data_IF_234102884658
#
_entry.id   IF_234102884658
#
_cell.length_a   1.000
_cell.length_b   1.000
_cell.length_c   1.000
_cell.angle_alpha   90.00
_cell.angle_beta   90.00
_cell.angle_gamma   90.00
#
_symmetry.space_group_name_H-M   'P 1'
#
loop_
_entity.id
_entity.type
_entity.pdbx_description
1 polymer ?
#
# COMPACT_ATOMS: atom_id res chain seq x y z
N UNK A 1 -15.64 -2.78 -1.60
CA UNK A 1 -15.23 -1.42 -2.61
C UNK A 1 -14.12 -1.99 -3.36
N UNK A 2 -14.04 -1.36 -4.76
CA UNK A 2 -13.63 -1.78 -5.61
C UNK A 2 -11.62 -1.09 -4.79
N UNK A 3 -10.69 -1.67 -5.79
CA UNK A 3 -9.28 -1.16 -5.95
C UNK A 3 -9.05 0.44 -6.61
N UNK A 4 -8.78 0.97 -5.37
CA UNK A 4 -8.78 2.56 -5.32
C UNK A 4 -7.65 2.99 -5.50
N UNK A 5 -6.65 4.84 -6.06
CA UNK A 5 -6.11 5.67 -5.57
C UNK A 5 -6.82 6.45 -4.95
N UNK A 6 -5.86 6.45 -3.63
CA UNK A 6 -6.28 7.92 -2.96
C UNK A 6 -6.37 9.29 -4.12
N UNK A 7 -7.06 10.14 -3.77
CA UNK A 7 -7.47 11.58 -4.51
C UNK A 7 -5.87 12.78 -4.52
N UNK A 8 -5.49 12.16 -2.90
CA UNK A 8 -3.96 13.66 -2.54
C UNK A 8 -3.19 12.70 -3.57
N UNK A 9 -2.72 11.14 -3.58
CA UNK A 9 -2.22 10.25 -3.96
C UNK A 9 -1.38 10.86 -5.13
N UNK A 10 -2.45 10.84 -6.22
CA UNK A 10 -3.27 10.97 -7.48
C UNK A 10 -2.30 12.46 -7.70
N UNK A 11 -2.40 13.88 -6.63
CA UNK A 11 -1.85 14.58 -6.75
C UNK A 11 -0.40 14.48 -6.00
N UNK A 12 0.18 13.82 -5.28
CA UNK A 12 1.39 13.77 -4.87
C UNK A 12 1.93 13.61 -6.06
N UNK A 13 1.73 12.20 -6.90
CA UNK A 13 2.71 12.42 -8.04
C UNK A 13 2.95 13.33 -9.04
N UNK A 14 1.51 14.19 -9.41
CA UNK A 14 1.22 15.12 -10.24
C UNK A 14 2.32 16.23 -9.98
N UNK A 15 2.12 16.56 -8.58
CA UNK A 15 2.97 17.67 -8.11
C UNK A 15 4.69 17.09 -7.71
N UNK A 16 5.37 16.10 -7.79
CA UNK A 16 6.64 15.60 -7.60
C UNK A 16 6.77 14.86 -6.50
N UNK A 17 5.71 14.80 -5.10
CA UNK A 17 5.81 14.31 -3.55
C UNK A 17 5.87 13.35 -3.64
N UNK A 18 5.28 12.31 -4.66
CA UNK A 18 5.67 10.96 -4.23
C UNK A 18 5.98 10.22 -5.88
N UNK A 19 7.07 9.93 -5.47
CA UNK A 19 8.35 9.05 -6.43
C UNK A 19 8.04 7.83 -6.38
N UNK A 20 7.61 6.98 -7.63
CA UNK A 20 7.53 5.92 -7.27
C UNK A 20 8.60 4.63 -7.88
N UNK A 21 9.46 5.28 -8.16
CA UNK A 21 10.76 4.91 -8.65
C UNK A 21 12.20 4.60 -7.52
N UNK A 22 11.91 6.26 -7.31
CA UNK A 22 13.36 6.10 -6.34
C UNK A 22 12.88 6.21 -4.70
N UNK A 23 11.68 6.78 -4.09
CA UNK A 23 11.23 6.70 -2.92
C UNK A 23 11.00 5.17 -1.82
N UNK A 24 10.92 5.28 -0.96
CA UNK A 24 10.77 4.57 0.04
C UNK A 24 9.30 3.96 -0.18
N UNK A 25 8.94 2.87 -1.08
CA UNK A 25 7.27 2.42 -1.11
C UNK A 25 7.41 1.35 -0.65
N UNK A 26 6.28 1.48 0.63
CA UNK A 26 6.24 0.25 1.42
C UNK A 26 3.95 -0.07 1.32
N UNK A 27 3.96 -1.22 1.42
CA UNK A 27 2.61 -1.73 1.65
C UNK A 27 2.25 -2.33 3.24
N UNK A 28 1.09 -2.04 3.44
CA UNK A 28 0.74 -2.83 5.29
C UNK A 28 -0.66 -3.70 5.13
N UNK A 29 -0.87 -4.52 5.49
CA UNK A 29 -2.39 -5.16 6.18
C UNK A 29 -2.95 -3.89 7.15
N UNK A 30 -3.84 -3.68 6.60
CA UNK A 30 -4.71 -2.92 7.40
C UNK A 30 -6.17 -3.40 7.62
N UNK A 31 -6.82 -3.34 8.62
CA UNK A 31 -8.26 -3.84 8.94
C UNK A 31 -8.47 -2.49 10.01
N UNK A 32 -10.08 -2.83 10.09
CA UNK A 32 -10.89 -1.87 10.98
C UNK A 32 -11.05 -0.32 9.83
N UNK A 33 -10.36 0.06 8.99
CA UNK A 33 -10.67 1.02 7.80
C UNK A 33 -11.78 1.23 6.97
N UNK A 34 -12.38 1.66 6.51
CA UNK A 34 -13.41 2.27 5.49
C UNK A 34 -12.54 3.38 4.94
N UNK A 35 -12.21 3.06 3.85
CA UNK A 35 -11.79 3.56 2.18
C UNK A 35 -12.70 5.19 2.70
N UNK A 36 -11.64 5.72 2.56
CA UNK A 36 -11.93 7.21 2.34
C UNK A 36 -11.14 7.53 1.20
N UNK A 37 -11.09 8.18 0.03
CA UNK A 37 -10.47 8.95 -0.72
C UNK A 37 -9.46 10.12 -0.63
N UNK A 38 -10.12 10.50 -0.10
CA UNK A 38 -9.68 12.10 0.23
C UNK A 38 -8.42 11.99 1.16
N UNK A 39 -8.38 10.98 2.02
CA UNK A 39 -7.09 10.70 3.08
C UNK A 39 -5.82 11.06 2.36
N UNK A 40 -4.85 11.78 2.84
CA UNK A 40 -3.41 12.03 2.45
C UNK A 40 -2.44 11.57 3.08
N UNK A 41 -2.61 11.09 4.37
CA UNK A 41 -1.79 10.30 5.20
C UNK A 41 -2.07 9.43 6.16
N UNK A 42 -0.95 8.78 6.25
CA UNK A 42 -1.34 7.22 6.86
C UNK A 42 -1.86 7.60 7.97
N UNK A 43 -1.56 8.81 8.38
CA UNK A 43 -1.97 8.79 10.26
C UNK A 43 -3.60 9.32 10.01
N UNK A 44 -4.21 9.55 9.39
CA UNK A 44 -5.12 10.01 9.09
C UNK A 44 -6.21 8.82 8.88
N UNK A 45 -5.65 7.21 7.88
CA UNK A 45 -6.20 5.77 8.48
C UNK A 45 -6.20 5.46 9.39
N UNK A 46 -4.77 5.53 10.46
CA UNK A 46 -5.11 5.16 11.87
C UNK A 46 -5.90 6.13 12.71
N UNK A 47 -6.24 7.72 12.20
CA UNK A 47 -6.89 8.44 12.82
C UNK A 47 -8.72 7.61 12.95
N UNK A 48 -8.52 7.52 11.73
CA UNK A 48 -10.05 6.59 11.34
C UNK A 48 -10.10 5.41 12.16
N UNK A 49 -9.18 5.11 12.87
CA UNK A 49 -9.86 3.20 13.61
C UNK A 49 -9.19 2.22 12.99
N UNK A 50 -8.54 2.53 11.58
CA UNK A 50 -7.57 2.06 10.83
C UNK A 50 -6.34 0.98 11.91
N UNK A 51 -6.04 -0.20 11.37
CA UNK A 51 -4.46 -0.81 12.15
C UNK A 51 -4.03 -1.20 11.26
N UNK A 52 -2.94 -1.20 10.93
CA UNK A 52 -1.37 -1.44 10.46
C UNK A 52 -1.00 -2.47 11.09
N UNK A 53 -1.96 -4.05 10.52
CA UNK A 53 -1.54 -5.08 11.67
C UNK A 53 0.10 -5.48 11.30
N UNK A 54 0.34 -5.78 9.61
CA UNK A 54 2.08 -5.48 9.04
C UNK A 54 2.69 -4.55 8.01
N UNK A 55 3.63 -4.18 8.54
CA UNK A 55 4.30 -3.55 7.29
C UNK A 55 5.31 -4.02 6.65
N UNK A 56 5.82 -4.16 5.09
CA UNK A 56 6.26 -4.66 4.54
C UNK A 56 7.63 -4.22 5.03
N UNK A 57 8.52 -4.21 4.20
CA UNK A 57 10.22 -3.92 3.83
C UNK A 57 9.43 -2.84 2.31
N UNK A 58 10.69 -2.29 2.21
CA UNK A 58 10.04 -1.39 1.06
C UNK A 58 10.46 -2.32 -0.36
N UNK A 59 9.13 -1.95 -1.09
CA UNK A 59 9.44 -2.71 -2.22
C UNK A 59 10.46 -2.77 -3.01
N UNK A 60 10.57 -3.70 -4.04
CA UNK A 60 11.99 -3.86 -4.69
C UNK A 60 11.42 -4.26 -6.26
N UNK A 61 12.07 -3.78 -6.91
CA UNK A 61 12.06 -4.33 -8.58
C UNK A 61 11.14 -3.20 -8.78
N UNK A 62 10.96 -2.15 -8.10
CA UNK A 62 9.45 -0.90 -8.63
C UNK A 62 10.02 -0.62 -10.13
N UNK A 63 8.73 -0.63 -11.37
CA UNK A 63 8.90 0.01 -12.43
C UNK A 63 8.00 1.09 -12.63
N UNK A 64 7.90 1.78 -13.83
CA UNK A 64 6.71 2.62 -13.98
C UNK A 64 6.93 2.45 -15.62
N UNK A 65 6.53 1.58 -16.29
CA UNK A 65 6.53 1.36 -17.72
C UNK A 65 5.38 1.67 -18.32
N UNK A 66 5.42 2.73 -19.24
CA UNK A 66 3.78 3.10 -19.79
C UNK A 66 2.70 3.18 -18.89
N UNK A 67 3.57 4.14 -17.95
CA UNK A 67 2.31 4.64 -16.71
C UNK A 67 2.32 3.73 -15.83
N UNK A 68 2.64 2.33 -15.46
CA UNK A 68 1.96 1.69 -14.94
C UNK A 68 2.72 1.15 -13.92
N UNK A 69 2.84 1.06 -12.53
CA UNK A 69 3.64 0.98 -11.43
C UNK A 69 3.73 -0.32 -11.38
N UNK A 70 4.66 -1.15 -11.35
CA UNK A 70 4.86 -2.43 -10.96
C UNK A 70 6.13 -2.70 -9.82
N UNK A 71 5.63 -3.81 -9.06
CA UNK A 71 6.94 -4.19 -8.27
C UNK A 71 6.98 -5.98 -8.14
N UNK A 72 7.99 -6.35 -7.25
CA UNK A 72 8.28 -7.17 -6.86
C UNK A 72 6.94 -8.07 -5.59
N UNK A 73 6.52 -9.26 -6.16
CA UNK A 73 5.65 -9.38 -4.60
C UNK A 73 5.86 -9.99 -3.13
N UNK A 74 4.95 -9.54 -2.54
CA UNK A 74 5.41 -9.25 -1.00
C UNK A 74 4.80 -10.56 -0.25
N UNK A 75 5.99 -10.81 0.64
CA UNK A 75 5.66 -11.91 1.68
C UNK A 75 5.51 -10.89 3.13
N UNK A 76 4.62 -11.49 3.44
CA UNK A 76 4.61 -11.16 5.26
C UNK A 76 4.65 -12.62 5.97
N UNK A 77 5.73 -12.77 6.81
CA UNK A 77 5.83 -14.27 7.56
C UNK A 77 5.36 -14.71 8.63
N UNK A 78 4.20 -15.41 9.05
CA UNK A 78 3.50 -15.68 10.07
C UNK A 78 2.97 -14.87 10.70
N UNK A 79 2.38 -14.02 10.11
CA UNK A 79 0.81 -13.19 10.35
C UNK A 79 0.17 -13.06 11.19
N UNK A 80 0.40 -12.70 12.72
CA UNK A 80 -0.83 -13.10 13.68
C UNK A 80 -2.50 -12.85 13.22
N UNK A 81 -2.36 -14.28 13.88
CA UNK A 81 -4.04 -14.43 13.50
C UNK A 81 -5.50 -13.40 13.81
N UNK A 82 -6.19 -12.79 13.06
CA UNK A 82 -7.07 -12.05 13.22
C UNK A 82 -8.42 -12.46 12.24
N UNK A 83 -9.64 -12.61 13.01
CA UNK A 83 -10.88 -12.85 12.14
C UNK A 83 -10.89 -11.80 11.25
N UNK A 84 -10.50 -10.41 11.55
CA UNK A 84 -11.43 -9.35 10.71
C UNK A 84 -10.61 -9.76 9.27
N UNK A 85 -11.46 -9.11 7.99
CA UNK A 85 -10.83 -8.86 7.28
C UNK A 85 -9.42 -7.77 7.00
N UNK A 86 -8.87 -8.09 6.13
CA UNK A 86 -7.27 -6.96 5.84
C UNK A 86 -7.44 -6.77 4.60
N UNK A 87 -6.72 -5.57 4.56
CA UNK A 87 -6.85 -5.00 2.90
C UNK A 87 -5.64 -4.42 2.69
N UNK A 88 -4.64 -4.14 1.49
CA UNK A 88 -3.53 -3.45 0.83
C UNK A 88 -3.78 -2.41 1.41
N UNK A 89 -2.84 -1.47 2.01
CA UNK A 89 -2.31 0.35 1.96
C UNK A 89 -1.12 -0.18 1.08
N UNK A 90 -1.26 0.76 0.39
CA UNK A 90 -0.18 0.94 -0.34
C UNK A 90 0.25 2.95 -0.18
N UNK A 91 1.48 2.80 0.46
CA UNK A 91 2.01 4.43 1.16
C UNK A 91 3.36 4.84 0.67
N UNK A 92 4.10 5.73 0.08
CA UNK A 92 5.65 5.92 0.36
C UNK A 92 5.75 6.81 1.83
N UNK A 93 6.75 5.63 2.35
CA UNK A 93 6.84 5.80 3.74
C UNK A 93 8.36 6.70 3.92
N UNK A 94 9.05 7.15 2.36
CA UNK A 94 9.87 7.99 2.63
C UNK A 94 10.24 8.40 1.55
N UNK A 95 10.29 9.86 0.84
CA UNK A 95 10.71 10.35 -0.25
C UNK A 95 11.96 10.61 -0.66
N UNK A 96 12.86 10.21 0.50
CA UNK A 96 14.43 9.84 0.42
C UNK A 96 14.30 8.72 -0.23
N UNK A 97 15.52 8.29 -1.05
CA UNK A 97 15.84 6.80 -1.45
C UNK A 97 16.61 6.09 -0.37
N UNK A 98 16.04 4.67 -0.19
CA UNK A 98 17.10 4.11 1.05
C UNK A 98 16.71 4.58 2.35
N UNK A 99 15.87 5.57 2.90
CA UNK A 99 16.09 6.89 4.20
C UNK A 99 14.97 5.79 4.57
N UNK A 100 15.03 6.30 6.22
CA UNK A 100 14.27 5.52 7.36
C UNK A 100 12.87 6.18 6.87
N UNK A 101 11.50 5.76 7.81
CA UNK A 101 10.23 6.05 7.79
C UNK A 101 10.26 7.41 8.18
N UNK A 102 9.54 8.31 7.62
CA UNK A 102 9.37 9.38 8.62
C UNK A 102 7.84 8.99 9.17
N UNK A 103 7.78 10.24 9.95
CA UNK A 103 6.10 10.12 10.65
C UNK A 103 4.92 9.61 10.10
N UNK A 104 3.60 9.07 10.53
CA UNK A 104 2.68 8.42 9.81
C UNK A 104 1.81 9.94 9.04
N UNK A 105 2.16 11.00 9.69
CA UNK A 105 1.41 12.39 9.57
C UNK A 105 2.24 12.99 7.92
N UNK A 106 3.25 12.52 8.17
CA UNK A 106 3.99 13.02 6.32
C UNK A 106 4.18 11.45 5.56
N UNK A 107 3.66 10.16 5.64
CA UNK A 107 3.65 9.13 5.22
C UNK A 107 2.25 9.57 4.31
N UNK A 108 2.88 9.82 2.62
CA UNK A 108 1.84 9.95 1.62
C UNK A 108 1.24 8.69 1.20
N UNK A 109 -0.36 8.81 1.08
CA UNK A 109 -1.21 7.46 0.64
C UNK A 109 -1.47 7.30 -0.83
N UNK A 110 -0.85 5.91 -1.03
CA UNK A 110 -0.93 5.80 -2.80
C UNK A 110 -2.01 5.28 -2.99
N UNK A 111 -2.72 4.34 -2.63
CA UNK A 111 -3.70 2.93 -2.84
C UNK A 111 -4.10 2.16 -1.89
N UNK A 112 -5.21 1.65 -2.18
CA UNK A 112 -5.96 0.82 -1.46
C UNK A 112 -6.47 -0.41 -2.23
N UNK A 113 -6.08 -1.41 -1.77
CA UNK A 113 -6.45 -2.83 -2.33
C UNK A 113 -7.49 -3.87 -1.15
N UNK A 114 -8.27 -4.01 -2.01
CA UNK A 114 -9.33 -4.83 -0.74
C UNK A 114 -9.91 -5.67 -1.99
N UNK A 115 -9.67 -6.03 -2.67
CA UNK A 115 -10.57 -7.06 -3.95
C UNK A 115 -9.40 -7.44 -4.93
N UNK A 116 -9.66 -9.21 -5.54
CA UNK A 116 -8.56 -9.69 -6.01
C UNK A 116 -8.80 -11.43 -5.50
N UNK A 117 -7.40 -11.90 -6.29
CA UNK A 117 -7.84 -13.48 -5.98
C UNK A 117 -6.83 -13.08 -4.41
N UNK A 118 -7.62 -13.93 -3.34
CA UNK A 118 -6.86 -14.45 -2.13
C UNK A 118 -7.68 -13.69 -0.98
N UNK A 119 -8.80 -12.47 -1.88
CA UNK A 119 -9.53 -11.29 -1.11
C UNK A 119 -10.83 -11.95 -0.92
N UNK A 120 -11.42 -11.94 0.69
CA UNK A 120 -10.72 -11.09 1.87
C UNK A 120 -9.48 -11.82 2.41
N UNK A 121 -8.46 -11.30 3.21
CA UNK A 121 -7.47 -11.67 3.20
C UNK A 121 -7.51 -11.60 5.38
N UNK A 122 -7.70 -13.04 5.63
CA UNK A 122 -8.00 -12.88 6.90
C UNK A 122 -6.85 -13.72 7.28
N UNK A 123 -5.75 -13.16 8.35
CA UNK A 123 -4.54 -13.78 9.03
C UNK A 123 -5.19 -15.18 9.70
N UNK A 124 -4.38 -16.12 9.62
CA UNK A 124 -4.18 -17.41 10.60
C UNK A 124 -3.03 -18.27 11.47
N UNK A 125 -2.14 -16.89 11.28
CA UNK A 125 -0.93 -17.75 11.73
C UNK A 125 0.28 -17.60 10.86
N UNK A 126 0.17 -17.86 9.09
CA UNK A 126 0.80 -18.53 8.60
C UNK A 126 1.23 -17.23 7.58
N UNK A 127 2.16 -17.98 6.75
CA UNK A 127 2.71 -16.61 6.08
C UNK A 127 1.83 -15.69 4.57
N UNK A 128 1.59 -14.68 4.46
CA UNK A 128 0.65 -14.16 3.49
C UNK A 128 1.27 -13.47 2.46
N UNK A 129 1.18 -14.23 0.97
CA UNK A 129 1.94 -13.37 -0.27
C UNK A 129 0.72 -12.35 -0.90
N UNK A 130 1.52 -10.86 -1.35
CA UNK A 130 0.57 -10.32 -1.91
C UNK A 130 1.02 -10.29 -3.32
N UNK A 131 0.58 -11.05 -4.06
CA UNK A 131 1.12 -11.02 -5.71
C UNK A 131 0.44 -10.18 -6.72
N UNK A 132 1.01 -9.09 -7.53
CA UNK A 132 0.56 -8.47 -7.87
C UNK A 132 0.51 -9.33 -9.28
N UNK A 133 -0.72 -8.48 -10.14
CA UNK A 133 -1.03 -8.91 -11.80
C UNK A 133 -0.02 -8.56 -13.03
N UNK A 134 0.43 -9.98 -13.17
CA UNK A 134 1.66 -10.69 -13.89
C UNK A 134 1.16 -10.03 -15.53
N UNK A 135 -0.28 -9.80 -15.67
CA UNK A 135 -0.82 -9.25 -17.05
C UNK A 135 -0.62 -7.54 -17.17
N UNK A 136 -1.02 -6.24 -18.08
CA UNK A 136 -1.14 -5.61 -18.01
C UNK A 136 -1.59 -4.34 -16.99
N UNK A 137 -2.24 -4.63 -16.29
CA UNK A 137 -2.67 -3.97 -15.14
C UNK A 137 -1.78 -3.75 -14.40
N UNK A 138 -0.88 -4.81 -13.82
CA UNK A 138 -0.11 -4.73 -12.74
C UNK A 138 -0.41 -4.39 -11.56
N UNK A 139 0.37 -3.07 -10.80
CA UNK A 139 -0.66 -2.74 -9.53
C UNK A 139 -1.86 -1.54 -9.56
N UNK A 140 -1.25 -0.36 -10.13
CA UNK A 140 -1.71 0.78 -11.21
C UNK A 140 -1.51 1.73 -11.98
N UNK A 141 -2.09 2.17 -12.34
CA UNK A 141 -1.94 3.39 -13.91
C UNK A 141 -1.97 4.61 -13.18
N UNK A 142 -1.60 5.50 -13.86
CA UNK A 142 -2.51 7.06 -13.59
C UNK A 142 -2.45 7.32 -15.07
#
# INVERSE_FOLDING_TARGET
MANALFTPGREGFLAGEIDWDTAVIKIALVRGYTFNAAHKFVSEVTGASGVLAVTSAALASKTVTGGTADAADVAFTAVTANASNHSVLIFQASAVTGGADVAASAQRLIGWVDTGTNFPIVPNGGDITIAWDSGTNKIFTL
#
